data_IF_476941549398
#
_entry.id   IF_476941549398
#
_cell.length_a   1.000
_cell.length_b   1.000
_cell.length_c   1.000
_cell.angle_alpha   90.00
_cell.angle_beta   90.00
_cell.angle_gamma   90.00
#
_symmetry.space_group_name_H-M   'P 1'
#
loop_
_entity.id
_entity.type
_entity.pdbx_description
1 polymer ?
#
# COMPACT_ATOMS: atom_id res chain seq x y z
N UNK A 1 -32.48 -29.86 -36.74
CA UNK A 1 -31.70 -30.13 -35.91
C UNK A 1 -30.41 -28.62 -36.25
N UNK A 2 -30.85 -27.16 -35.44
CA UNK A 2 -30.16 -26.62 -35.20
C UNK A 2 -28.74 -26.68 -33.89
N UNK A 3 -28.06 -26.45 -34.03
CA UNK A 3 -26.91 -26.76 -32.82
C UNK A 3 -26.35 -24.92 -32.76
N UNK A 4 -27.07 -24.66 -31.49
CA UNK A 4 -26.29 -22.84 -31.17
C UNK A 4 -25.24 -23.34 -30.45
N UNK A 5 -24.17 -23.07 -30.85
CA UNK A 5 -23.08 -23.00 -30.11
C UNK A 5 -22.59 -21.65 -29.42
N UNK A 6 -22.79 -22.06 -28.06
CA UNK A 6 -23.01 -20.90 -26.99
C UNK A 6 -21.44 -20.15 -26.83
N UNK A 7 -20.62 -19.51 -27.47
CA UNK A 7 -19.58 -18.78 -27.39
C UNK A 7 -20.14 -17.98 -25.81
N UNK A 8 -19.51 -19.06 -24.61
CA UNK A 8 -18.88 -18.14 -23.24
C UNK A 8 -17.49 -17.44 -23.67
N UNK A 9 -18.33 -16.20 -23.80
CA UNK A 9 -17.08 -15.14 -23.47
C UNK A 9 -16.69 -14.74 -22.11
N UNK A 10 -15.41 -15.52 -21.37
CA UNK A 10 -15.01 -15.45 -19.92
C UNK A 10 -14.68 -13.97 -20.40
N UNK A 11 -15.34 -12.49 -19.99
CA UNK A 11 -15.06 -11.56 -19.68
C UNK A 11 -14.42 -12.02 -18.08
N UNK A 12 -13.00 -11.45 -18.16
CA UNK A 12 -12.21 -11.17 -16.73
C UNK A 12 -12.99 -10.08 -16.14
N UNK A 13 -13.99 -10.73 -14.93
CA UNK A 13 -14.59 -9.62 -14.06
C UNK A 13 -13.56 -9.33 -13.16
N UNK A 14 -12.61 -8.04 -12.81
CA UNK A 14 -11.79 -7.86 -11.46
C UNK A 14 -13.11 -7.45 -10.79
N UNK A 15 -12.57 -8.88 -9.94
CA UNK A 15 -13.14 -8.61 -8.48
C UNK A 15 -12.78 -7.30 -7.55
N UNK A 16 -13.50 -6.84 -7.75
CA UNK A 16 -13.45 -5.88 -6.51
C UNK A 16 -13.47 -5.77 -4.83
N UNK A 17 -12.18 -5.45 -4.42
CA UNK A 17 -11.68 -5.93 -2.83
C UNK A 17 -13.63 -5.75 -2.25
N UNK A 18 -13.71 -6.42 -1.10
CA UNK A 18 -14.95 -6.62 -0.05
C UNK A 18 -14.47 -5.15 0.19
N UNK A 19 -15.93 -4.40 0.51
CA UNK A 19 -16.64 -3.63 0.93
C UNK A 19 -16.10 -2.87 2.15
N UNK A 20 -16.09 -4.30 3.32
CA UNK A 20 -16.00 -4.42 4.34
C UNK A 20 -15.00 -5.61 4.76
N UNK A 21 -15.36 -5.35 6.08
CA UNK A 21 -14.41 -6.50 7.15
C UNK A 21 -13.49 -6.18 8.32
N UNK A 22 -13.01 -7.29 8.85
CA UNK A 22 -12.33 -6.69 10.24
C UNK A 22 -11.40 -8.31 10.84
N UNK A 23 -10.64 -7.73 12.06
CA UNK A 23 -10.17 -9.02 12.71
C UNK A 23 -11.32 -9.20 14.38
N UNK A 24 -9.98 -10.31 14.62
CA UNK A 24 -10.25 -10.28 16.66
C UNK A 24 -9.85 -9.17 17.25
N UNK A 25 -8.81 -8.71 16.86
CA UNK A 25 -8.39 -7.54 17.38
C UNK A 25 -9.34 -5.99 17.65
N UNK A 26 -10.58 -6.25 17.08
CA UNK A 26 -11.52 -5.04 16.89
C UNK A 26 -11.11 -4.00 15.65
N UNK A 27 -10.16 -4.53 14.87
CA UNK A 27 -10.10 -3.61 13.81
C UNK A 27 -11.18 -3.86 12.62
N UNK A 28 -11.41 -2.74 11.91
CA UNK A 28 -12.51 -2.80 11.03
C UNK A 28 -12.12 -2.02 9.55
N UNK A 29 -12.52 -2.38 8.68
CA UNK A 29 -12.25 -1.58 7.29
C UNK A 29 -13.36 -1.30 6.38
N UNK A 30 -13.14 -0.01 5.90
CA UNK A 30 -14.14 0.58 4.88
C UNK A 30 -13.73 0.56 3.42
N UNK A 31 -14.15 0.76 2.41
CA UNK A 31 -13.97 0.96 1.18
C UNK A 31 -14.79 2.34 1.04
N UNK A 32 -14.44 3.10 -0.08
CA UNK A 32 -15.50 4.07 -0.33
C UNK A 32 -17.07 3.55 -0.68
N UNK A 33 -16.95 2.46 -1.51
CA UNK A 33 -18.16 1.82 -1.99
C UNK A 33 -18.87 1.32 -0.65
N UNK A 34 -18.55 1.26 0.02
CA UNK A 34 -19.04 0.33 1.44
C UNK A 34 -20.08 1.51 2.12
N UNK A 35 -21.34 1.57 1.28
CA UNK A 35 -22.59 2.39 1.62
C UNK A 35 -22.98 1.96 3.14
N UNK A 36 -21.98 2.20 3.96
CA UNK A 36 -21.93 2.42 6.07
C UNK A 36 -22.02 3.90 6.16
N UNK A 37 -23.37 4.48 6.89
CA UNK A 37 -23.18 5.66 7.38
C UNK A 37 -22.53 6.13 7.92
N UNK A 38 -21.94 7.09 8.13
CA UNK A 38 -20.77 7.98 8.86
C UNK A 38 -19.71 7.49 9.12
N UNK A 39 -19.18 6.56 8.33
CA UNK A 39 -18.17 5.14 7.96
C UNK A 39 -17.32 5.06 7.14
N UNK A 40 -17.87 5.43 5.99
CA UNK A 40 -17.62 5.55 4.24
C UNK A 40 -16.45 6.34 4.43
N UNK A 41 -15.13 5.98 3.68
CA UNK A 41 -14.61 7.09 3.80
C UNK A 41 -14.52 7.71 2.08
N UNK A 42 -14.14 9.55 1.87
CA UNK A 42 -13.99 9.56 1.28
C UNK A 42 -12.63 9.86 0.40
N UNK A 43 -12.71 9.67 -1.09
CA UNK A 43 -11.29 9.49 -1.69
C UNK A 43 -11.38 11.42 -1.56
N UNK A 44 -9.95 11.92 -0.96
CA UNK A 44 -9.90 12.97 -0.69
C UNK A 44 -7.93 13.22 -0.56
N UNK A 45 -7.56 13.01 -1.84
CA UNK A 45 -5.92 13.38 -2.30
C UNK A 45 -5.43 14.87 -1.62
N UNK A 46 -4.62 13.79 -0.40
CA UNK A 46 -3.65 15.05 0.35
C UNK A 46 -2.15 15.29 -0.32
N UNK A 47 -2.74 16.86 -1.37
CA UNK A 47 -1.79 17.59 -2.25
C UNK A 47 -0.30 17.46 -0.95
N UNK A 48 0.81 16.97 -1.30
CA UNK A 48 1.96 17.49 -0.59
C UNK A 48 2.36 18.55 -0.52
N UNK A 49 2.33 19.35 -1.35
CA UNK A 49 2.58 20.94 -1.33
C UNK A 49 1.59 21.44 -0.10
N UNK A 50 0.64 20.54 0.49
CA UNK A 50 -0.40 21.54 1.19
C UNK A 50 0.20 20.73 2.75
N UNK A 51 0.85 19.93 3.29
CA UNK A 51 1.40 18.97 3.79
C UNK A 51 2.84 20.30 4.34
N UNK A 52 2.27 20.65 6.07
CA UNK A 52 3.51 21.25 6.60
C UNK A 52 4.99 20.91 6.56
N UNK A 53 5.73 21.17 6.27
CA UNK A 53 7.40 20.96 5.95
C UNK A 53 7.32 20.05 5.43
N UNK A 54 7.32 19.39 4.64
CA UNK A 54 7.10 18.37 3.55
C UNK A 54 8.50 17.93 3.55
N UNK A 55 8.85 16.81 3.81
CA UNK A 55 10.20 16.20 4.20
C UNK A 55 10.48 15.30 2.57
N UNK A 56 11.55 15.59 1.76
CA UNK A 56 11.55 14.65 0.90
C UNK A 56 12.49 13.09 1.24
N UNK A 57 11.94 12.27 1.36
CA UNK A 57 12.85 11.36 1.89
C UNK A 57 13.91 10.73 0.36
N UNK A 58 15.34 10.51 1.19
CA UNK A 58 16.07 9.99 0.52
C UNK A 58 16.76 8.38 0.70
N UNK A 59 17.53 7.87 -0.17
CA UNK A 59 18.12 6.00 0.18
C UNK A 59 16.98 5.34 -0.11
N UNK A 60 16.09 5.18 -0.58
CA UNK A 60 15.31 4.37 -1.18
C UNK A 60 15.79 3.63 -2.55
N UNK A 61 15.80 2.77 -2.71
CA UNK A 61 16.31 2.13 -3.99
C UNK A 61 15.44 1.15 -4.43
N UNK A 62 15.45 -0.14 -4.73
CA UNK A 62 15.36 -1.47 -4.75
C UNK A 62 15.18 -2.00 -3.39
N UNK A 63 14.34 -2.77 -2.78
CA UNK A 63 14.27 -3.55 -1.78
C UNK A 63 14.94 -3.31 -0.51
N UNK A 64 14.40 -2.04 -0.45
CA UNK A 64 14.84 -1.51 0.88
C UNK A 64 13.94 -1.04 1.92
N UNK A 65 14.15 0.02 2.71
CA UNK A 65 13.65 0.78 3.78
C UNK A 65 14.80 1.76 4.50
N UNK A 66 13.58 2.89 5.05
CA UNK A 66 14.74 3.79 5.35
C UNK A 66 13.95 4.08 7.02
N UNK A 67 14.11 4.90 7.67
CA UNK A 67 14.10 5.13 9.11
C UNK A 67 15.02 4.92 10.39
N UNK A 68 14.45 4.99 11.41
CA UNK A 68 13.30 5.81 12.07
C UNK A 68 12.81 6.87 11.53
N UNK A 69 11.95 7.37 10.86
CA UNK A 69 11.16 8.60 11.22
C UNK A 69 10.18 8.61 12.38
N UNK A 70 10.56 9.96 12.81
CA UNK A 70 10.11 10.52 14.18
C UNK A 70 7.85 10.45 13.43
N UNK A 71 7.54 10.00 14.27
CA UNK A 71 6.02 10.66 14.07
C UNK A 71 5.55 11.91 15.27
N UNK A 72 5.25 12.90 14.69
CA UNK A 72 4.85 14.18 15.82
C UNK A 72 4.00 13.59 16.53
N UNK A 73 3.27 12.76 16.78
CA UNK A 73 2.60 12.27 17.98
C UNK A 73 2.75 10.57 17.94
N UNK A 74 2.26 10.05 19.51
CA UNK A 74 2.01 8.85 19.43
C UNK A 74 0.99 8.12 18.72
N UNK A 75 1.06 7.21 18.05
CA UNK A 75 0.12 6.65 17.22
C UNK A 75 -0.17 5.31 17.87
N UNK A 76 -1.46 4.52 18.27
CA UNK A 76 -1.73 3.34 18.74
C UNK A 76 -2.67 2.44 17.62
N UNK A 77 -1.27 1.28 17.35
CA UNK A 77 -1.17 0.20 16.19
C UNK A 77 -1.35 -1.24 17.18
N UNK A 78 -2.27 -1.99 17.13
CA UNK A 78 -2.74 -3.34 17.43
C UNK A 78 -2.64 -2.96 19.29
N UNK A 79 -3.21 -2.13 19.73
CA UNK A 79 -2.99 -2.10 21.76
C UNK A 79 -1.58 -1.40 21.74
N UNK A 80 -0.74 -1.18 21.22
CA UNK A 80 0.67 -0.84 21.19
C UNK A 80 1.09 0.74 20.76
N UNK A 81 1.84 1.48 21.32
CA UNK A 81 1.69 2.72 21.21
C UNK A 81 3.40 3.10 20.40
N UNK A 82 3.41 3.80 19.36
CA UNK A 82 4.31 3.86 18.68
C UNK A 82 4.78 5.60 18.27
N UNK A 83 6.17 5.71 18.64
CA UNK A 83 6.58 7.22 18.04
C UNK A 83 7.55 7.06 16.93
N UNK A 84 7.80 6.31 16.48
CA UNK A 84 8.38 6.02 14.81
C UNK A 84 8.17 4.98 14.21
N UNK A 85 8.43 4.74 12.89
CA UNK A 85 7.99 4.05 11.65
C UNK A 85 9.41 4.15 10.92
N UNK A 86 9.08 2.56 10.42
CA UNK A 86 10.18 3.06 9.28
C UNK A 86 9.27 2.41 7.76
N UNK A 87 9.96 2.85 6.50
CA UNK A 87 8.90 3.01 5.70
C UNK A 87 9.92 2.37 4.15
N UNK A 88 9.25 1.31 3.88
CA UNK A 88 10.16 0.23 2.53
C UNK A 88 9.86 1.03 1.21
N UNK A 89 10.52 0.01 0.22
CA UNK A 89 10.51 0.79 -0.68
C UNK A 89 9.22 0.23 -1.37
N UNK A 90 9.15 -0.84 -1.45
CA UNK A 90 7.86 -1.77 -1.70
C UNK A 90 6.50 -1.31 -1.27
N UNK A 91 6.13 0.29 -0.85
CA UNK A 91 4.87 0.55 -0.76
C UNK A 91 4.07 0.02 0.67
N UNK A 92 5.07 -0.07 2.21
CA UNK A 92 4.84 -0.69 3.64
C UNK A 92 5.07 0.46 4.11
N UNK A 93 5.32 0.12 5.54
CA UNK A 93 6.06 0.54 6.55
C UNK A 93 5.81 -0.25 7.96
N UNK A 94 6.43 0.09 8.88
CA UNK A 94 6.61 -1.13 9.78
C UNK A 94 6.96 -0.16 11.19
N UNK A 95 6.07 -0.70 11.93
CA UNK A 95 6.24 -0.60 13.61
C UNK A 95 7.11 -1.12 14.44
N UNK A 96 8.45 -0.57 15.54
CA UNK A 96 9.12 -1.04 16.72
C UNK A 96 10.39 -1.49 15.85
N UNK A 97 10.14 -1.88 14.83
CA UNK A 97 11.97 -2.14 14.03
C UNK A 97 11.43 -2.41 12.61
N UNK A 98 13.06 -1.85 11.91
CA UNK A 98 13.11 -2.07 10.50
C UNK A 98 12.90 -3.17 9.75
N UNK A 99 12.35 -3.23 8.63
CA UNK A 99 12.41 -4.59 8.45
C UNK A 99 12.13 -4.38 6.23
N UNK A 100 12.90 -5.27 5.15
CA UNK A 100 13.01 -5.33 4.11
C UNK A 100 11.85 -6.06 4.06
N UNK A 101 10.84 -5.62 3.66
CA UNK A 101 9.69 -6.75 2.54
C UNK A 101 10.27 -6.46 1.15
N UNK A 102 10.59 -7.55 0.74
CA UNK A 102 10.78 -7.71 -0.43
C UNK A 102 10.18 -9.11 -1.40
N UNK A 103 9.87 -8.79 -2.64
CA UNK A 103 9.44 -9.97 -3.15
C UNK A 103 9.87 -11.67 -2.98
N UNK A 104 9.45 -12.83 -3.09
CA UNK A 104 9.51 -14.21 -2.83
C UNK A 104 9.47 -14.90 -3.85
N UNK A 105 9.38 -16.27 -4.17
CA UNK A 105 8.57 -17.37 -4.71
C UNK A 105 6.96 -16.60 -4.63
N UNK A 106 6.28 -17.39 -5.68
CA UNK A 106 4.59 -17.26 -5.75
C UNK A 106 3.75 -17.35 -4.15
N UNK A 107 3.21 -16.71 -3.51
CA UNK A 107 2.39 -15.45 -4.36
C UNK A 107 3.47 -14.24 -4.66
N UNK A 108 4.64 -14.32 -4.03
CA UNK A 108 5.78 -13.04 -4.49
C UNK A 108 5.58 -12.24 -3.27
N UNK A 109 4.60 -11.83 -2.91
CA UNK A 109 4.39 -11.31 -1.17
C UNK A 109 3.29 -11.69 -0.44
N UNK A 110 3.67 -12.00 0.86
CA UNK A 110 2.88 -12.32 1.61
C UNK A 110 1.66 -11.83 2.09
N UNK A 111 0.47 -12.93 2.04
CA UNK A 111 -0.73 -12.22 2.70
C UNK A 111 -1.14 -12.23 3.95
N UNK A 112 -1.47 -10.91 4.47
CA UNK A 112 -2.00 -10.68 5.65
C UNK A 112 -3.26 -11.78 6.13
N UNK A 113 -3.59 -12.31 7.81
CA UNK A 113 -2.13 -12.09 8.29
C UNK A 113 -1.41 -13.36 8.00
N UNK A 114 0.02 -13.13 9.05
CA UNK A 114 1.27 -14.22 8.22
C UNK A 114 1.68 -14.21 9.54
N UNK A 115 2.81 -15.22 10.41
CA UNK A 115 3.22 -15.46 11.69
C UNK A 115 4.95 -15.12 10.78
N UNK A 116 4.76 -15.12 9.80
CA UNK A 116 6.13 -15.01 9.03
C UNK A 116 6.73 -13.45 9.28
N UNK A 117 8.03 -13.22 9.83
CA UNK A 117 8.75 -11.56 9.99
C UNK A 117 8.79 -10.92 8.51
N UNK A 118 8.21 -9.75 8.38
CA UNK A 118 7.85 -8.74 9.25
C UNK A 118 6.68 -8.96 10.01
N UNK A 119 6.21 -9.09 11.32
CA UNK A 119 4.94 -8.68 11.49
C UNK A 119 4.61 -7.11 12.42
N UNK A 120 3.99 -7.12 12.73
CA UNK A 120 3.55 -5.53 13.15
C UNK A 120 3.75 -4.13 11.63
N UNK A 121 2.81 -4.21 10.94
CA UNK A 121 3.35 -3.78 9.71
C UNK A 121 2.02 -3.22 9.11
N UNK A 122 1.67 -2.45 8.53
CA UNK A 122 1.03 -2.22 7.12
C UNK A 122 1.40 -2.30 6.00
N UNK A 123 0.93 -2.99 4.98
CA UNK A 123 0.42 -3.00 3.68
C UNK A 123 -0.01 -2.29 2.82
N UNK A 124 0.38 -0.79 2.46
CA UNK A 124 -0.20 -0.18 1.52
C UNK A 124 -0.93 -0.21 0.32
N UNK A 125 0.01 -0.87 -0.28
CA UNK A 125 0.35 -0.92 -1.14
C UNK A 125 1.73 -1.83 -1.96
N UNK A 126 1.34 -2.99 -1.88
CA UNK A 126 2.69 -4.05 -1.20
C UNK A 126 2.88 -4.74 -2.73
N UNK A 127 4.02 -4.39 -3.69
CA UNK A 127 4.21 -4.65 -4.84
C UNK A 127 5.70 -4.86 -5.24
N UNK A 128 6.12 -5.08 -6.07
CA UNK A 128 7.67 -4.80 -6.15
C UNK A 128 7.96 -3.52 -7.31
N UNK A 129 8.53 -2.36 -6.75
CA UNK A 129 8.37 -1.12 -6.96
C UNK A 129 9.78 -0.72 -6.48
N UNK A 130 10.05 -0.19 -7.40
CA UNK A 130 11.74 0.77 -7.35
C UNK A 130 12.01 2.31 -7.22
N UNK A 131 12.88 2.97 -6.36
CA UNK A 131 13.33 3.99 -6.57
C UNK A 131 14.61 4.33 -7.67
N UNK A 132 14.88 3.53 -7.98
CA UNK A 132 16.44 3.23 -8.57
C UNK A 132 16.38 2.41 -10.00
N UNK A 133 16.98 2.86 -10.87
CA UNK A 133 17.07 2.48 -12.26
C UNK A 133 18.29 1.30 -12.03
N UNK A 134 18.13 0.60 -12.93
CA UNK A 134 19.27 -0.40 -13.41
C UNK A 134 20.78 0.16 -12.88
N UNK A 135 21.16 1.20 -13.26
CA UNK A 135 22.56 1.78 -12.75
C UNK A 135 22.38 2.79 -12.00
N UNK A 136 21.75 2.43 -10.64
CA UNK A 136 21.71 2.62 -8.85
C UNK A 136 20.81 4.10 -9.61
N UNK A 137 20.56 4.64 -10.21
CA UNK A 137 20.19 5.97 -10.33
C UNK A 137 18.64 6.63 -9.86
N UNK A 138 18.46 7.27 -9.35
CA UNK A 138 16.96 7.76 -9.30
C UNK A 138 16.01 7.66 -9.94
N UNK A 139 14.64 6.89 -10.21
CA UNK A 139 13.87 7.24 -11.77
C UNK A 139 13.25 8.13 -11.15
N UNK A 140 13.67 9.19 -12.69
CA UNK A 140 12.46 10.12 -13.19
C UNK A 140 11.02 10.02 -12.58
N UNK A 141 10.84 10.97 -11.14
CA UNK A 141 9.72 11.56 -11.13
C UNK A 141 9.01 10.44 -9.89
N UNK A 142 9.95 9.31 -9.04
CA UNK A 142 9.50 8.95 -8.22
C UNK A 142 10.37 9.00 -6.98
N UNK A 143 8.67 9.48 -5.89
CA UNK A 143 9.18 10.42 -4.90
C UNK A 143 8.56 9.87 -3.46
N UNK A 144 8.95 9.60 -2.77
CA UNK A 144 8.29 9.47 -0.94
C UNK A 144 8.38 10.71 -0.48
N UNK A 145 7.37 11.35 -0.04
CA UNK A 145 7.21 12.30 0.98
C UNK A 145 6.55 12.10 2.09
N UNK A 146 6.72 12.41 3.47
CA UNK A 146 6.02 12.41 4.50
C UNK A 146 5.95 13.92 4.97
N UNK A 147 4.68 14.20 6.34
CA UNK A 147 4.65 15.10 6.81
C UNK A 147 3.44 15.04 7.89
N UNK A 148 3.20 16.56 8.14
CA UNK A 148 1.80 16.80 8.79
C UNK A 148 0.43 17.33 8.02
N UNK A 149 -0.78 17.10 7.80
CA UNK A 149 -1.23 17.62 6.78
C UNK A 149 -2.22 19.05 7.76
N UNK A 150 -2.77 19.55 7.46
CA UNK A 150 -3.51 20.87 8.02
C UNK A 150 -4.12 20.48 9.50
N UNK A 151 -4.44 19.45 9.28
CA UNK A 151 -5.33 18.59 10.07
C UNK A 151 -4.61 17.97 11.55
N UNK A 152 -3.48 17.86 11.18
CA UNK A 152 -2.63 17.27 12.07
C UNK A 152 -2.32 16.15 12.19
N UNK A 153 -2.46 15.31 10.90
CA UNK A 153 -2.65 14.03 10.19
C UNK A 153 -0.75 13.67 9.69
N UNK A 154 -0.80 12.81 10.13
CA UNK A 154 0.62 12.58 9.21
C UNK A 154 0.26 11.42 8.25
N UNK A 155 1.11 12.19 7.03
CA UNK A 155 0.72 11.62 5.53
C UNK A 155 2.30 11.08 5.22
N UNK A 156 1.82 10.10 4.61
CA UNK A 156 3.48 9.32 3.54
C UNK A 156 2.59 9.09 2.35
N UNK A 157 3.56 9.61 1.22
CA UNK A 157 2.95 9.59 -0.02
C UNK A 157 4.03 8.97 -0.98
N UNK A 158 4.02 7.73 -1.59
CA UNK A 158 4.42 6.97 -2.76
C UNK A 158 4.16 8.08 -3.91
N UNK A 159 4.74 8.52 -5.13
CA UNK A 159 4.52 9.18 -5.75
C UNK A 159 4.91 9.16 -7.05
N UNK A 160 4.31 8.22 -7.72
CA UNK A 160 5.01 8.27 -8.91
C UNK A 160 5.96 6.86 -9.04
N UNK A 161 6.06 5.72 -8.48
CA UNK A 161 6.24 5.01 -7.71
C UNK A 161 6.36 4.17 -9.08
N UNK A 162 7.62 3.39 -9.84
CA UNK A 162 7.44 1.98 -10.53
C UNK A 162 7.11 1.12 -9.93
N UNK A 163 6.59 0.17 -10.98
CA UNK A 163 7.49 -1.07 -10.64
C UNK A 163 8.49 -1.47 -10.82
N UNK A 164 9.55 -2.61 -10.35
CA UNK A 164 10.86 -3.27 -10.96
C UNK A 164 10.22 -3.76 -11.73
N UNK A 165 10.84 -3.60 -13.22
CA UNK A 165 10.66 -4.37 -14.53
C UNK A 165 12.34 -4.99 -15.04
N UNK A 166 12.38 -6.36 -14.47
CA UNK A 166 13.63 -6.52 -15.32
C UNK A 166 13.68 -6.34 -17.14
N UNK A 167 12.34 -6.52 -17.70
CA UNK A 167 12.44 -6.74 -18.91
C UNK A 167 12.51 -5.54 -19.70
N UNK A 168 12.11 -4.26 -18.81
CA UNK A 168 12.27 -2.84 -19.29
C UNK A 168 13.51 -1.98 -19.35
N UNK A 169 13.80 -1.13 -20.28
CA UNK A 169 14.60 -0.21 -20.33
C UNK A 169 14.67 0.71 -18.94
N UNK A 170 16.09 0.53 -18.78
CA UNK A 170 16.44 1.41 -16.71
C UNK A 170 15.64 -0.03 -15.81
N UNK A 171 15.00 -1.14 -16.23
CA UNK A 171 14.56 -1.92 -15.04
C UNK A 171 13.53 -1.89 -14.08
N UNK A 172 12.66 -0.34 -14.73
CA UNK A 172 11.09 0.02 -14.44
C UNK A 172 10.17 0.22 -15.13
N UNK A 173 8.95 0.09 -14.39
CA UNK A 173 8.12 0.26 -15.90
C UNK A 173 6.34 0.59 -14.85
N UNK A 174 5.68 1.42 -15.57
CA UNK A 174 4.67 2.16 -15.11
C UNK A 174 4.76 3.32 -14.00
N UNK A 175 4.13 3.78 -13.61
CA UNK A 175 4.04 4.49 -12.12
C UNK A 175 2.69 4.33 -11.64
N UNK A 176 2.80 4.34 -9.96
CA UNK A 176 1.56 4.54 -8.74
C UNK A 176 2.18 5.26 -7.77
N UNK A 177 0.63 6.10 -8.04
CA UNK A 177 0.22 6.99 -6.75
C UNK A 177 -0.48 6.92 -5.60
N UNK A 178 0.03 6.71 -4.36
CA UNK A 178 -0.77 5.98 -3.30
C UNK A 178 -0.42 7.20 -1.94
N UNK A 179 -1.14 7.13 -0.47
CA UNK A 179 -0.68 7.92 0.30
C UNK A 179 -1.20 6.81 1.43
N UNK A 180 -0.85 7.01 2.67
CA UNK A 180 -0.99 6.37 3.84
C UNK A 180 -1.38 7.73 5.01
N UNK A 181 -2.34 7.54 5.83
CA UNK A 181 -2.36 8.93 6.65
C UNK A 181 -3.12 8.13 7.90
N UNK A 182 -2.53 8.25 8.70
CA UNK A 182 -2.41 8.62 10.45
C UNK A 182 -3.02 9.96 11.05
N UNK A 183 -4.26 8.99 11.60
CA UNK A 183 -4.80 10.18 12.62
C UNK A 183 -4.98 10.05 13.86
N UNK A 184 -3.99 11.29 14.46
CA UNK A 184 -4.00 11.11 15.73
C UNK A 184 -5.26 11.53 16.77
N UNK A 185 -6.65 11.68 16.46
CA UNK A 185 -7.62 12.09 17.07
C UNK A 185 -7.98 10.46 17.50
N UNK A 186 -8.12 9.23 16.35
CA UNK A 186 -8.89 8.66 17.16
C UNK A 186 -8.24 7.07 16.34
N UNK A 187 -7.06 7.27 16.73
CA UNK A 187 -5.98 6.08 15.70
C UNK A 187 -6.29 5.64 13.99
N UNK A 188 -7.25 6.41 13.74
CA UNK A 188 -7.44 5.40 12.19
C UNK A 188 -6.65 5.48 11.00
N UNK A 189 -6.24 4.90 10.47
CA UNK A 189 -5.46 4.61 9.18
C UNK A 189 -6.33 4.97 8.41
N UNK A 190 -5.94 5.67 7.02
CA UNK A 190 -6.81 5.82 5.94
C UNK A 190 -5.31 5.74 4.86
N UNK A 191 -5.99 4.72 3.83
CA UNK A 191 -4.82 4.23 2.26
C UNK A 191 -5.92 4.82 1.19
N UNK A 192 -5.25 5.46 0.92
CA UNK A 192 -5.94 6.41 -0.53
C UNK A 192 -4.72 6.12 -1.62
N UNK A 193 -5.23 6.02 -2.95
CA UNK A 193 -4.73 5.28 -4.34
C UNK A 193 -5.15 6.52 -5.04
N UNK A 194 -4.00 7.27 -5.99
CA UNK A 194 -5.05 8.48 -6.70
C UNK A 194 -4.69 7.93 -7.86
N UNK A 195 -3.75 6.96 -8.16
CA UNK A 195 -3.63 5.73 -9.66
C UNK A 195 -3.10 4.28 -9.05
N UNK A 196 -3.42 3.60 -9.34
CA UNK A 196 -2.36 2.54 -9.68
C UNK A 196 -2.29 2.05 -11.17
N UNK A 197 -1.35 1.98 -11.51
CA UNK A 197 -1.40 1.91 -13.20
C UNK A 197 -1.49 0.13 -13.06
N UNK A 198 -2.62 -0.10 -13.83
CA UNK A 198 -2.60 -1.45 -14.48
C UNK A 198 -1.82 -2.03 -15.60
N UNK A 199 -1.65 -3.85 -15.39
CA UNK A 199 -1.05 -4.00 -16.55
C UNK A 199 0.24 -5.41 -15.86
N UNK A 200 1.14 -5.48 -16.94
CA UNK A 200 1.89 -6.53 -16.33
C UNK A 200 3.30 -5.40 -16.67
N UNK A 201 3.36 -4.52 -15.87
CA UNK A 201 4.40 -3.14 -15.54
C UNK A 201 5.47 -4.13 -14.42
N UNK A 202 5.84 -5.48 -14.64
CA UNK A 202 6.22 -6.08 -13.67
C UNK A 202 6.98 -7.47 -13.90
N UNK A 203 8.12 -7.82 -13.58
CA UNK A 203 9.10 -8.57 -13.56
C UNK A 203 8.29 -10.34 -13.68
N UNK A 204 7.33 -10.18 -13.36
CA UNK A 204 6.64 -11.65 -13.16
C UNK A 204 5.44 -11.95 -14.16
N UNK A 205 5.20 -13.23 -14.76
CA UNK A 205 5.29 -13.97 -15.78
C UNK A 205 3.31 -13.61 -15.62
N UNK A 206 2.42 -13.11 -14.71
CA UNK A 206 1.49 -13.33 -14.26
C UNK A 206 0.59 -11.93 -14.30
N UNK A 207 1.73 -10.86 -14.11
CA UNK A 207 1.57 -9.46 -13.87
C UNK A 207 2.01 -9.44 -12.39
N UNK A 208 1.83 -7.92 -11.49
CA UNK A 208 2.04 -7.61 -10.39
C UNK A 208 0.79 -8.09 -9.24
N UNK A 209 1.27 -9.15 -8.16
CA UNK A 209 0.88 -9.23 -7.47
C UNK A 209 0.86 -8.43 -6.54
N UNK A 210 -0.12 -7.56 -6.24
CA UNK A 210 -0.06 -6.85 -4.60
C UNK A 210 -0.71 -7.16 -3.73
N UNK A 211 -0.63 -6.82 -2.38
CA UNK A 211 -0.98 -6.99 -0.90
C UNK A 211 -1.01 -5.96 -0.33
N UNK A 212 -2.21 -5.80 -0.23
CA UNK A 212 -2.80 -4.57 0.98
C UNK A 212 -3.33 -5.21 2.71
N UNK A 213 -3.20 -4.64 3.43
CA UNK A 213 -3.56 -5.26 4.56
C UNK A 213 -2.79 -4.81 6.07
N UNK A 214 -2.97 -4.94 7.51
CA UNK A 214 -1.76 -5.35 8.04
C UNK A 214 -1.82 -6.26 9.32
N UNK A 215 -1.04 -6.18 9.85
CA UNK A 215 -1.33 -7.16 11.21
C UNK A 215 -0.20 -7.07 12.55
N UNK A 216 -0.89 -7.82 13.81
CA UNK A 216 -0.41 -7.64 14.84
C UNK A 216 1.55 -8.43 15.25
N UNK A 217 1.53 -7.72 16.42
CA UNK A 217 3.25 -7.82 16.43
C UNK A 217 3.60 -9.55 16.25
N UNK A 218 2.37 -10.47 16.72
CA UNK A 218 2.19 -12.22 16.66
C UNK A 218 1.87 -12.49 15.36
N UNK A 219 1.66 -11.42 14.04
CA UNK A 219 1.53 -11.74 12.26
C UNK A 219 0.25 -12.58 12.77
N UNK A 220 -0.70 -13.02 14.15
CA UNK A 220 -1.94 -14.16 13.89
C UNK A 220 -3.06 -13.53 13.89
N UNK A 221 -3.18 -12.16 14.18
CA UNK A 221 -4.49 -11.40 13.73
C UNK A 221 -4.17 -9.93 12.94
N UNK A 222 -5.08 -9.71 11.91
CA UNK A 222 -4.96 -8.91 10.66
C UNK A 222 -5.77 -8.42 9.63
N UNK A 223 -5.95 -7.67 9.00
CA UNK A 223 -6.37 -7.36 7.71
C UNK A 223 -6.08 -7.67 6.67
N UNK A 224 -6.69 -9.02 5.71
CA UNK A 224 -6.21 -9.17 4.29
C UNK A 224 -7.23 -8.28 3.67
N UNK A 225 -7.10 -7.04 3.45
CA UNK A 225 -8.17 -5.95 2.68
C UNK A 225 -7.70 -6.60 1.04
N UNK A 226 -6.85 -6.44 0.52
CA UNK A 226 -6.50 -7.08 -0.72
C UNK A 226 -5.37 -7.67 -0.97
N UNK A 227 -5.15 -9.17 -1.83
CA UNK A 227 -4.09 -10.01 -2.15
C UNK A 227 -4.91 -10.33 -3.64
N UNK A 228 -4.30 -9.91 -4.24
CA UNK A 228 -4.95 -10.71 -6.19
C UNK A 228 -3.89 -9.78 -7.03
N UNK A 229 -4.29 -10.00 -8.48
CA UNK A 229 -3.79 -9.32 -9.47
C UNK A 229 -4.03 -7.93 -9.67
N UNK A 230 -3.71 -7.52 -10.17
CA UNK A 230 -3.19 -5.51 -9.96
C UNK A 230 -5.23 -5.39 -10.01
N UNK A 231 -5.01 -4.60 -8.16
CA UNK A 231 -6.80 -4.33 -8.47
C UNK A 231 -6.32 -2.76 -8.92
N UNK A 232 -6.75 -2.30 -9.86
CA UNK A 232 -6.63 -0.92 -10.28
C UNK A 232 -7.37 0.21 -9.58
N UNK A 233 -6.92 0.78 -8.30
CA UNK A 233 -7.19 1.53 -7.56
C UNK A 233 -6.96 2.91 -8.16
N UNK A 234 -7.82 3.85 -8.70
CA UNK A 234 -8.04 4.75 -9.05
C UNK A 234 -9.09 6.21 -8.12
N UNK A 235 -8.68 7.07 -7.81
CA UNK A 235 -9.63 7.81 -6.87
C UNK A 235 -10.36 7.31 -5.87
N UNK A 236 -9.46 5.88 -5.09
CA UNK A 236 -10.16 4.94 -4.26
C UNK A 236 -9.67 5.05 -2.85
N UNK A 237 -10.41 5.43 -1.62
CA UNK A 237 -10.11 5.29 -0.18
C UNK A 237 -10.64 4.16 0.38
N UNK A 238 -9.65 3.56 1.10
CA UNK A 238 -10.00 2.73 2.66
C UNK A 238 -9.69 3.15 4.17
N UNK A 239 -10.20 2.81 4.90
CA UNK A 239 -9.96 3.62 6.05
C UNK A 239 -10.53 2.37 7.32
N UNK A 240 -9.33 2.40 7.74
CA UNK A 240 -9.29 1.05 8.98
C UNK A 240 -9.59 1.62 10.57
N UNK A 241 -10.32 1.34 10.88
CA UNK A 241 -10.92 1.67 12.73
C UNK A 241 -10.56 0.94 13.62
#
# INVERSE_FOLDING_TARGET
MRHATLLAVLGWVWAQPASVGGDACGYRWYTHLANVPDSTPTFAWVDTSQITNPQFATGLGDDNYIGPISLPFPFVYYWNSYTKIYVGSNGYITFGRGATVASGPSPYFTPFPSTAAPNEWIGVYVADLTFTDSNGDLVPGAKLWYGTDAQGRFVITWDSVPYWNQAAPGQWSGRNSFQLILNPSDSSITLQYKQIQAGYNSSYSNGNFNVVGMENITGQSGLNIAAAWPVPFSDYAIKIW
#
